data_IF_344851953459
#
_entry.id   IF_344851953459
#
_cell.length_a   1.000
_cell.length_b   1.000
_cell.length_c   1.000
_cell.angle_alpha   90.00
_cell.angle_beta   90.00
_cell.angle_gamma   90.00
#
_symmetry.space_group_name_H-M   'P 1'
#
loop_
_entity.id
_entity.type
_entity.pdbx_description
1 polymer ?
#
# COMPACT_ATOMS: atom_id res chain seq x y z
N UNK A 1 -34.06 -6.85 -14.60
CA UNK A 1 -34.22 -5.78 -13.88
C UNK A 1 -33.14 -5.53 -13.33
N UNK A 2 -32.20 -4.15 -13.69
CA UNK A 2 -30.92 -3.71 -13.17
C UNK A 2 -30.94 -3.20 -11.80
N UNK A 3 -30.52 -3.68 -10.88
CA UNK A 3 -30.31 -3.63 -9.63
C UNK A 3 -29.00 -2.03 -9.75
N UNK A 4 -30.17 -1.45 -8.99
CA UNK A 4 -29.92 0.15 -8.50
C UNK A 4 -28.49 0.55 -8.01
N UNK A 5 -27.50 1.37 -8.79
CA UNK A 5 -26.27 1.12 -8.64
C UNK A 5 -26.17 1.36 -7.44
N UNK A 6 -26.61 1.90 -6.70
CA UNK A 6 -26.86 2.44 -5.11
C UNK A 6 -26.75 1.15 -4.18
N UNK A 7 -27.65 0.13 -4.66
CA UNK A 7 -28.07 -1.06 -3.89
C UNK A 7 -26.44 -1.84 -4.18
N UNK A 8 -25.88 -1.83 -5.54
CA UNK A 8 -25.07 -2.64 -5.43
C UNK A 8 -23.79 -1.89 -4.90
N UNK A 9 -23.55 -1.00 -4.54
CA UNK A 9 -22.33 -0.40 -3.64
C UNK A 9 -22.65 -0.36 -2.39
N UNK A 10 -23.51 -0.62 -1.76
CA UNK A 10 -24.47 -1.14 -0.28
C UNK A 10 -24.08 -2.50 -0.21
N UNK A 11 -24.17 -3.19 -1.46
CA UNK A 11 -23.59 -4.81 -1.08
C UNK A 11 -22.07 -5.47 -1.54
N UNK A 12 -21.28 -4.28 -2.01
CA UNK A 12 -20.28 -4.49 -1.92
C UNK A 12 -19.58 -3.71 -0.42
N UNK A 13 -19.78 -3.09 -0.18
CA UNK A 13 -19.49 -2.74 1.15
C UNK A 13 -19.71 -3.33 2.28
N UNK A 14 -20.68 -4.29 2.01
CA UNK A 14 -21.37 -5.06 3.40
C UNK A 14 -20.39 -6.64 2.94
N UNK A 15 -19.78 -6.84 1.38
CA UNK A 15 -19.64 -8.64 1.40
C UNK A 15 -17.93 -7.89 1.51
N UNK A 16 -17.50 -6.59 1.82
CA UNK A 16 -15.92 -6.28 1.98
C UNK A 16 -15.90 -5.85 3.48
N UNK A 17 -16.94 -5.92 4.38
CA UNK A 17 -16.76 -5.96 5.53
C UNK A 17 -16.85 -7.54 6.35
N UNK A 18 -17.41 -7.98 5.30
CA UNK A 18 -17.51 -10.02 5.54
C UNK A 18 -16.00 -10.45 4.93
N UNK A 19 -15.09 -9.75 4.35
CA UNK A 19 -14.15 -10.45 3.13
C UNK A 19 -14.34 -11.34 2.48
N UNK A 20 -15.98 -11.14 1.59
CA UNK A 20 -15.97 -11.99 0.86
C UNK A 20 -15.91 -11.41 -0.55
N UNK A 21 -14.36 -11.57 -0.72
CA UNK A 21 -13.86 -10.76 -2.09
C UNK A 21 -14.07 -11.86 -3.45
N UNK A 22 -14.67 -12.97 -3.32
CA UNK A 22 -14.88 -13.93 -4.23
C UNK A 22 -16.12 -13.28 -4.78
N UNK A 23 -17.22 -13.03 -4.10
CA UNK A 23 -18.48 -12.70 -4.79
C UNK A 23 -18.76 -11.36 -5.08
N UNK A 24 -17.71 -10.25 -4.41
CA UNK A 24 -17.17 -8.82 -4.93
C UNK A 24 -16.93 -8.94 -6.51
N UNK A 25 -15.90 -9.64 -6.88
CA UNK A 25 -15.36 -10.05 -7.84
C UNK A 25 -16.07 -10.52 -9.29
N UNK A 26 -17.46 -11.38 -8.49
CA UNK A 26 -18.58 -11.35 -9.37
C UNK A 26 -19.32 -10.38 -9.77
N UNK A 27 -19.75 -9.67 -9.00
CA UNK A 27 -20.35 -8.89 -8.80
C UNK A 27 -19.97 -7.37 -10.00
N UNK A 28 -18.51 -7.33 -9.87
CA UNK A 28 -17.81 -6.45 -10.34
C UNK A 28 -17.51 -6.90 -11.90
N UNK A 29 -17.21 -7.98 -11.71
CA UNK A 29 -17.77 -8.95 -13.79
C UNK A 29 -18.41 -8.64 -14.47
N UNK A 30 -19.94 -8.89 -13.53
CA UNK A 30 -21.43 -8.85 -14.33
C UNK A 30 -21.71 -7.77 -14.69
N UNK A 31 -20.97 -6.48 -14.17
CA UNK A 31 -20.91 -5.17 -14.52
C UNK A 31 -20.13 -4.59 -15.52
N UNK A 32 -18.93 -5.56 -15.22
CA UNK A 32 -18.23 -5.14 -16.70
C UNK A 32 -18.84 -5.92 -17.83
N UNK A 33 -19.04 -6.88 -18.02
CA UNK A 33 -19.58 -7.72 -18.88
C UNK A 33 -20.83 -6.67 -19.57
N UNK A 34 -21.90 -6.33 -18.33
CA UNK A 34 -22.41 -5.34 -18.79
C UNK A 34 -22.23 -4.31 -19.54
N UNK A 35 -21.48 -3.30 -19.64
CA UNK A 35 -20.42 -2.74 -19.66
C UNK A 35 -20.37 -2.73 -21.03
N UNK A 36 -19.33 -4.22 -21.64
CA UNK A 36 -18.59 -4.43 -22.75
C UNK A 36 -19.81 -4.41 -23.81
N UNK A 37 -21.14 -5.19 -23.44
CA UNK A 37 -22.16 -5.25 -24.18
C UNK A 37 -22.66 -4.10 -24.81
N UNK A 38 -22.84 -3.05 -23.47
CA UNK A 38 -23.34 -2.14 -24.38
C UNK A 38 -22.44 -0.45 -24.80
N UNK A 39 -21.07 -0.91 -24.90
CA UNK A 39 -20.28 -0.26 -25.51
C UNK A 39 -19.98 -0.39 -26.76
N UNK A 40 -20.59 -1.21 -27.56
CA UNK A 40 -20.59 -2.09 -28.62
C UNK A 40 -22.23 -0.92 -29.42
N UNK A 41 -22.86 -0.42 -28.27
CA UNK A 41 -24.18 0.01 -28.93
C UNK A 41 -24.15 1.79 -28.43
N UNK A 42 -22.73 2.71 -28.96
CA UNK A 42 -22.88 3.97 -28.33
C UNK A 42 -23.37 4.32 -26.74
N UNK A 43 -22.71 4.31 -25.75
CA UNK A 43 -22.01 4.93 -24.24
C UNK A 43 -23.17 4.42 -23.50
N UNK A 44 -22.31 4.24 -21.97
CA UNK A 44 -23.25 5.13 -21.13
C UNK A 44 -22.23 6.01 -19.78
N UNK A 45 -20.58 5.20 -19.79
CA UNK A 45 -19.99 5.81 -18.87
C UNK A 45 -18.75 5.51 -18.82
N UNK A 46 -17.63 5.94 -19.67
CA UNK A 46 -16.50 5.49 -19.63
C UNK A 46 -15.98 5.48 -18.18
N UNK A 47 -16.39 6.29 -17.08
CA UNK A 47 -16.24 7.18 -15.57
C UNK A 47 -16.39 5.66 -15.51
N UNK A 48 -17.81 5.38 -15.01
CA UNK A 48 -17.71 4.22 -14.24
C UNK A 48 -16.91 2.60 -14.62
N UNK A 49 -17.47 2.29 -15.85
CA UNK A 49 -16.12 1.49 -16.16
C UNK A 49 -14.74 1.23 -15.94
N UNK A 50 -14.18 2.56 -15.99
CA UNK A 50 -12.66 2.65 -15.01
C UNK A 50 -12.49 2.56 -13.45
N UNK A 51 -14.02 2.99 -12.62
CA UNK A 51 -14.36 2.72 -11.66
C UNK A 51 -14.19 1.33 -11.11
N UNK A 52 -14.93 0.36 -12.02
CA UNK A 52 -15.41 -1.05 -11.46
C UNK A 52 -14.22 -1.45 -11.98
N UNK A 53 -13.24 -1.26 -12.95
CA UNK A 53 -11.48 -2.27 -13.50
C UNK A 53 -11.41 -1.82 -12.43
N UNK A 54 -10.98 -0.60 -11.88
CA UNK A 54 -10.40 -0.32 -10.44
C UNK A 54 -10.62 -0.84 -9.34
N UNK A 55 -11.74 -1.21 -8.87
CA UNK A 55 -12.11 -2.01 -8.01
C UNK A 55 -11.84 -3.58 -8.17
N UNK A 56 -12.23 -4.24 -8.98
CA UNK A 56 -11.49 -5.25 -9.43
C UNK A 56 -10.43 -5.83 -9.62
N UNK A 57 -9.71 -5.02 -10.25
CA UNK A 57 -7.92 -5.00 -9.92
C UNK A 57 -7.52 -4.76 -8.41
N UNK A 58 -8.36 -4.14 -7.58
CA UNK A 58 -7.85 -4.33 -6.37
C UNK A 58 -8.04 -5.43 -5.21
N UNK A 59 -9.44 -6.19 -5.90
CA UNK A 59 -10.07 -7.44 -5.20
C UNK A 59 -9.12 -8.33 -5.39
N UNK A 60 -9.23 -8.57 -7.18
CA UNK A 60 -8.22 -9.34 -7.58
C UNK A 60 -6.87 -9.67 -7.07
N UNK A 61 -6.31 -8.69 -6.83
CA UNK A 61 -5.21 -8.62 -5.48
C UNK A 61 -5.37 -9.22 -4.87
N UNK A 62 -6.58 -8.75 -3.64
CA UNK A 62 -6.47 -9.61 -2.44
C UNK A 62 -6.80 -11.29 -2.80
N UNK A 63 -7.00 -11.44 -4.04
CA UNK A 63 -7.61 -12.86 -4.32
C UNK A 63 -5.90 -13.32 -5.09
N UNK A 64 -4.85 -13.03 -5.13
CA UNK A 64 -3.89 -13.34 -6.01
C UNK A 64 -4.10 -13.64 -7.24
N UNK A 65 -5.53 -13.34 -7.58
CA UNK A 65 -5.53 -13.84 -9.03
C UNK A 65 -5.15 -13.14 -10.67
N UNK A 66 -3.85 -12.82 -10.75
CA UNK A 66 -2.91 -12.36 -11.70
C UNK A 66 -3.44 -12.12 -13.07
N UNK A 67 -4.28 -13.47 -13.55
CA UNK A 67 -4.46 -13.63 -14.97
C UNK A 67 -5.69 -12.64 -14.98
N UNK A 68 -6.63 -12.54 -14.35
CA UNK A 68 -7.51 -11.13 -14.01
C UNK A 68 -7.10 -10.21 -14.36
N UNK A 69 -6.13 -9.59 -13.85
CA UNK A 69 -5.71 -8.53 -13.13
C UNK A 69 -4.66 -7.90 -14.53
N UNK A 70 -3.92 -8.90 -14.94
CA UNK A 70 -3.70 -8.59 -16.24
C UNK A 70 -4.36 -8.47 -17.29
N UNK A 71 -5.72 -8.84 -17.12
CA UNK A 71 -6.79 -8.81 -18.10
C UNK A 71 -7.34 -7.46 -18.29
N UNK A 72 -7.70 -7.10 -16.67
CA UNK A 72 -7.63 -5.72 -16.64
C UNK A 72 -6.87 -4.40 -17.17
N UNK A 73 -6.10 -4.53 -16.97
CA UNK A 73 -4.84 -4.20 -17.12
C UNK A 73 -4.61 -3.79 -19.12
N UNK A 74 -4.99 -4.84 -19.45
CA UNK A 74 -5.39 -4.77 -21.23
C UNK A 74 -6.24 -4.33 -21.42
N UNK A 75 -7.52 -4.26 -20.58
CA UNK A 75 -8.45 -3.64 -21.14
C UNK A 75 -8.13 -2.04 -21.14
N UNK A 76 -7.63 -1.51 -20.13
CA UNK A 76 -6.93 -0.44 -19.57
C UNK A 76 -6.32 0.35 -20.79
N UNK A 77 -5.64 -0.83 -20.96
CA UNK A 77 -3.78 -0.30 -21.80
C UNK A 77 -2.93 0.45 -20.86
N UNK A 78 -3.14 2.21 -20.89
CA UNK A 78 -2.64 2.92 -19.69
C UNK A 78 -3.71 3.71 -19.31
N UNK A 79 -3.38 3.98 -18.11
CA UNK A 79 -4.46 4.94 -17.27
C UNK A 79 -3.93 6.46 -18.25
N UNK A 80 -2.79 6.68 -18.90
CA UNK A 80 -2.41 7.79 -19.23
C UNK A 80 -2.96 7.85 -21.08
N UNK A 81 -3.59 7.00 -21.36
CA UNK A 81 -4.43 6.93 -22.68
C UNK A 81 -5.64 8.06 -22.64
N UNK A 82 -5.64 8.75 -24.08
CA UNK A 82 -6.47 10.27 -24.33
C UNK A 82 -8.29 9.55 -24.01
N UNK A 83 -8.35 8.10 -24.34
CA UNK A 83 -9.67 7.64 -24.58
C UNK A 83 -10.12 7.76 -22.54
N UNK A 84 -9.13 8.32 -21.43
CA UNK A 84 -9.25 8.10 -20.54
C UNK A 84 -9.67 9.64 -19.97
N UNK A 85 -9.76 10.58 -20.87
CA UNK A 85 -9.91 11.86 -20.71
C UNK A 85 -10.83 12.60 -20.87
N UNK A 86 -11.42 13.41 -19.90
CA UNK A 86 -12.94 14.18 -20.10
C UNK A 86 -13.17 14.62 -21.50
N UNK A 87 -12.08 14.90 -22.27
CA UNK A 87 -12.01 15.74 -23.11
C UNK A 87 -12.27 15.43 -24.74
N UNK A 88 -12.03 13.21 -24.38
CA UNK A 88 -12.22 12.88 -25.01
C UNK A 88 -13.49 12.11 -25.53
N UNK A 89 -14.87 12.92 -24.25
CA UNK A 89 -16.41 12.66 -24.82
C UNK A 89 -17.10 14.46 -24.08
N UNK A 90 -16.70 15.28 -25.12
CA UNK A 90 -17.47 16.38 -25.08
C UNK A 90 -18.93 17.03 -24.84
N UNK A 91 -19.60 15.94 -25.52
CA UNK A 91 -21.26 15.74 -25.47
C UNK A 91 -21.51 15.36 -24.03
N UNK A 92 -20.69 14.87 -22.95
CA UNK A 92 -21.21 13.84 -21.86
C UNK A 92 -20.34 14.72 -20.81
N UNK A 93 -19.77 14.95 -21.03
CA UNK A 93 -18.71 15.41 -20.07
C UNK A 93 -18.91 17.39 -19.98
N UNK A 94 -19.21 17.79 -21.03
CA UNK A 94 -18.98 19.09 -21.39
C UNK A 94 -17.83 19.85 -21.31
N UNK A 95 -17.32 20.96 -20.27
CA UNK A 95 -16.01 22.01 -19.89
C UNK A 95 -15.03 20.79 -18.79
N UNK A 96 -15.36 19.69 -18.61
CA UNK A 96 -14.93 18.90 -17.51
C UNK A 96 -13.11 18.60 -18.63
N UNK A 97 -12.20 19.02 -17.91
CA UNK A 97 -11.00 18.53 -18.16
C UNK A 97 -10.11 17.55 -17.41
N UNK A 98 -8.69 16.85 -17.84
CA UNK A 98 -7.97 16.26 -17.43
C UNK A 98 -8.43 14.36 -17.30
N UNK A 99 -7.88 13.59 -16.25
CA UNK A 99 -7.99 12.23 -16.16
C UNK A 99 -9.37 11.60 -15.30
N UNK A 100 -10.30 10.90 -16.29
CA UNK A 100 -11.29 10.07 -15.41
C UNK A 100 -10.33 8.88 -14.99
N UNK A 101 -9.18 8.85 -15.23
CA UNK A 101 -8.36 7.76 -13.55
C UNK A 101 -8.35 7.89 -12.56
N UNK A 102 -9.10 7.03 -11.58
CA UNK A 102 -8.60 7.35 -10.22
C UNK A 102 -7.65 7.77 -9.77
N UNK A 103 -6.39 8.12 -9.00
CA UNK A 103 -5.30 7.79 -8.37
C UNK A 103 -4.76 7.18 -8.02
N UNK A 104 -6.12 6.09 -7.47
CA UNK A 104 -5.79 4.98 -7.02
C UNK A 104 -5.01 3.45 -7.92
N UNK A 105 -6.18 4.35 -9.41
CA UNK A 105 -5.46 3.12 -10.65
C UNK A 105 -4.24 3.26 -11.06
N UNK A 106 -3.79 4.48 -10.93
CA UNK A 106 -2.71 5.07 -11.45
C UNK A 106 -1.86 4.31 -10.62
N UNK A 107 -1.47 4.08 -8.99
CA UNK A 107 -1.19 3.77 -8.63
C UNK A 107 -0.69 2.29 -8.12
N UNK A 108 -1.88 1.58 -8.37
CA UNK A 108 -2.06 -0.03 -8.82
C UNK A 108 -1.69 -0.58 -9.92
N UNK A 109 -1.75 0.28 -11.29
CA UNK A 109 -1.13 0.31 -12.44
C UNK A 109 0.52 0.28 -12.61
N UNK A 110 1.27 1.79 -11.54
CA UNK A 110 2.72 1.23 -11.29
C UNK A 110 2.90 0.41 -10.48
N UNK A 111 2.39 -0.28 -9.43
CA UNK A 111 2.98 -0.91 -8.49
C UNK A 111 2.71 -2.49 -8.89
N UNK A 112 1.95 -2.35 -9.70
CA UNK A 112 1.69 -3.99 -9.56
C UNK A 112 2.90 -4.61 -10.52
N UNK A 113 3.88 -4.19 -11.23
CA UNK A 113 4.69 -4.95 -11.90
C UNK A 113 5.73 -5.53 -10.76
N UNK A 114 5.79 -4.77 -10.02
CA UNK A 114 7.02 -4.76 -8.49
C UNK A 114 6.07 -5.46 -7.62
N UNK A 115 4.58 -6.22 -7.59
CA UNK A 115 4.13 -7.37 -6.91
C UNK A 115 4.73 -8.67 -7.87
N UNK A 116 5.18 -8.21 -9.06
CA UNK A 116 5.06 -10.21 -9.99
C UNK A 116 6.46 -9.92 -10.65
N UNK A 117 7.10 -9.51 -9.47
CA UNK A 117 8.80 -9.24 -9.66
C UNK A 117 9.29 -8.28 -10.96
N UNK A 118 8.24 -7.54 -11.27
CA UNK A 118 9.09 -6.69 -12.39
C UNK A 118 9.33 -4.89 -11.79
N UNK A 119 10.70 -5.13 -11.12
CA UNK A 119 11.07 -3.99 -10.50
C UNK A 119 11.17 -2.48 -11.52
N UNK A 120 12.01 -3.09 -12.39
CA UNK A 120 12.26 -1.78 -13.04
C UNK A 120 10.71 -0.98 -13.52
N UNK A 121 10.04 -2.05 -14.04
CA UNK A 121 9.24 -1.45 -14.90
C UNK A 121 8.19 -1.18 -13.83
N UNK A 122 7.84 -1.17 -12.44
CA UNK A 122 6.94 -0.65 -11.51
C UNK A 122 8.25 0.88 -11.18
N UNK A 123 9.28 0.97 -11.05
CA UNK A 123 9.84 2.28 -11.03
C UNK A 123 10.12 2.94 -11.78
N UNK A 124 9.72 2.63 -13.40
CA UNK A 124 9.28 3.51 -14.56
C UNK A 124 7.94 4.24 -14.53
N UNK A 125 7.27 3.34 -14.41
CA UNK A 125 5.63 3.74 -14.29
C UNK A 125 5.48 4.87 -13.05
N UNK A 126 6.21 4.48 -11.93
CA UNK A 126 6.09 5.66 -10.85
C UNK A 126 6.80 6.96 -11.07
N UNK A 127 8.16 6.62 -11.84
CA UNK A 127 8.47 7.97 -12.66
C UNK A 127 8.00 9.04 -13.13
N UNK A 128 6.93 7.77 -14.21
CA UNK A 128 6.03 8.88 -15.06
C UNK A 128 5.02 9.21 -13.80
N UNK A 129 4.23 8.53 -13.57
CA UNK A 129 3.63 9.25 -12.44
C UNK A 129 3.70 10.21 -11.52
N UNK A 130 5.08 10.55 -11.03
CA UNK A 130 5.42 11.31 -10.35
C UNK A 130 5.74 12.40 -11.09
N UNK A 131 6.49 12.75 -12.88
CA UNK A 131 6.00 13.34 -13.38
C UNK A 131 4.61 13.92 -13.84
N UNK A 132 3.86 13.29 -13.75
CA UNK A 132 2.67 13.74 -14.40
C UNK A 132 1.84 14.32 -13.29
N UNK A 133 2.28 13.97 -11.69
CA UNK A 133 1.58 14.56 -10.70
C UNK A 133 2.12 15.75 -10.26
N UNK A 134 3.51 16.08 -10.84
CA UNK A 134 4.32 17.57 -10.05
C UNK A 134 3.87 18.73 -11.32
N UNK A 135 3.78 17.99 -12.46
CA UNK A 135 2.84 18.99 -13.60
C UNK A 135 1.69 19.57 -13.16
N UNK A 136 0.73 18.84 -12.54
CA UNK A 136 -0.73 18.81 -11.76
C UNK A 136 -0.55 19.47 -10.89
N UNK A 137 0.54 19.89 -10.26
CA UNK A 137 0.92 20.40 -8.82
C UNK A 137 1.01 22.21 -9.44
N UNK A 138 1.94 22.19 -10.58
CA UNK A 138 2.43 23.34 -11.19
C UNK A 138 1.38 23.95 -11.89
N UNK A 139 -0.02 23.28 -12.36
CA UNK A 139 -1.10 23.62 -12.86
C UNK A 139 -2.67 24.30 -11.94
N UNK A 140 -2.73 23.99 -11.11
CA UNK A 140 -3.63 23.92 -9.92
C UNK A 140 -2.93 24.35 -9.10
N UNK A 141 -2.80 25.88 -8.04
CA UNK A 141 -2.84 26.11 -7.00
C UNK A 141 -3.83 25.62 -5.90
N UNK A 142 -4.89 25.84 -6.50
CA UNK A 142 -5.98 25.42 -5.58
C UNK A 142 -6.17 23.44 -4.66
N UNK A 143 -5.41 22.70 -5.92
CA UNK A 143 -5.65 21.54 -5.43
C UNK A 143 -4.33 20.81 -5.37
N UNK A 144 -2.71 22.22 -5.03
CA UNK A 144 -1.70 22.10 -4.82
C UNK A 144 -1.27 20.82 -3.35
N UNK A 145 -1.82 21.01 -2.62
CA UNK A 145 -2.30 20.21 -1.39
C UNK A 145 -2.32 18.58 -1.39
N UNK A 146 -3.61 18.23 -2.32
CA UNK A 146 -3.88 17.12 -2.87
C UNK A 146 -2.67 16.62 -3.59
N UNK A 147 -2.36 17.22 -4.72
CA UNK A 147 -0.91 17.32 -5.36
C UNK A 147 -0.17 16.52 -4.31
N UNK A 148 0.30 17.54 -3.70
CA UNK A 148 1.67 17.65 -2.63
C UNK A 148 1.78 15.69 -1.81
N UNK A 149 0.36 15.71 -1.45
CA UNK A 149 -0.47 14.74 -0.43
C UNK A 149 0.31 13.04 -1.71
N UNK A 150 -0.24 13.53 -2.84
CA UNK A 150 -0.25 12.37 -4.10
C UNK A 150 1.44 11.74 -4.08
N UNK A 151 1.63 13.02 -4.24
CA UNK A 151 3.61 12.80 -4.59
C UNK A 151 4.35 12.65 -3.39
N UNK A 152 3.88 12.95 -2.14
CA UNK A 152 4.44 11.88 -0.92
C UNK A 152 3.87 10.98 -1.28
N UNK A 153 2.92 10.01 -1.45
CA UNK A 153 2.39 8.70 -0.87
C UNK A 153 2.91 8.15 -2.12
N UNK A 154 3.27 8.52 -3.72
CA UNK A 154 4.34 7.58 -4.75
C UNK A 154 5.76 7.64 -4.02
N UNK A 155 6.34 8.88 -3.38
CA UNK A 155 7.51 8.66 -2.83
C UNK A 155 7.70 7.55 -1.73
N UNK A 156 6.85 7.71 -0.68
CA UNK A 156 6.79 6.41 0.35
C UNK A 156 6.57 5.19 -0.46
N UNK A 157 5.88 5.11 -1.68
CA UNK A 157 6.23 3.68 -2.30
C UNK A 157 7.37 3.25 -2.86
N UNK A 158 7.82 4.07 -3.66
CA UNK A 158 9.56 3.84 -4.17
C UNK A 158 10.32 4.25 -3.04
N UNK A 159 10.36 4.33 -1.92
CA UNK A 159 11.47 4.68 -0.81
C UNK A 159 11.18 2.97 -0.70
N UNK A 160 9.72 2.15 -0.52
CA UNK A 160 9.38 1.22 0.47
C UNK A 160 9.79 -0.18 -0.68
N UNK A 161 9.68 0.35 -2.06
CA UNK A 161 10.23 -0.66 -3.10
C UNK A 161 11.89 -0.71 -2.79
N UNK A 162 12.91 0.32 -2.92
CA UNK A 162 14.38 0.38 -2.98
C UNK A 162 14.80 -0.38 -1.34
N UNK A 163 13.91 0.14 0.23
CA UNK A 163 14.13 -0.74 1.19
C UNK A 163 13.91 -2.03 1.16
N UNK A 164 12.72 -2.39 0.09
CA UNK A 164 12.56 -4.00 -0.01
C UNK A 164 13.76 -4.95 -0.75
N UNK A 165 14.43 -4.02 -1.97
CA UNK A 165 15.66 -4.33 -2.80
C UNK A 165 17.09 -4.31 -1.96
N UNK A 166 17.12 -4.05 -1.14
CA UNK A 166 18.09 -3.70 -0.03
C UNK A 166 18.93 -2.81 -0.58
N UNK A 167 18.50 -1.40 -1.12
CA UNK A 167 18.77 0.14 -1.79
C UNK A 167 18.67 0.60 -0.77
N UNK A 168 18.91 0.69 0.56
CA UNK A 168 18.54 1.95 1.54
C UNK A 168 19.11 3.40 1.19
N UNK A 169 20.03 3.55 0.06
CA UNK A 169 20.75 5.16 0.18
C UNK A 169 19.90 5.48 -0.99
N UNK A 170 19.18 4.66 -1.84
CA UNK A 170 18.32 5.06 -3.08
C UNK A 170 17.40 5.55 -2.38
N UNK A 171 16.58 5.02 -1.33
CA UNK A 171 15.25 4.97 -0.34
C UNK A 171 15.27 6.49 0.92
N UNK A 172 16.91 6.70 1.26
CA UNK A 172 17.21 7.73 1.47
C UNK A 172 17.17 9.12 0.76
N UNK A 173 17.45 8.88 -0.73
CA UNK A 173 17.60 10.66 -1.74
C UNK A 173 16.19 10.60 -1.86
N UNK A 174 15.21 9.67 -1.77
CA UNK A 174 14.19 10.09 -2.12
C UNK A 174 12.94 10.48 -1.37
N UNK A 175 13.23 10.14 0.28
CA UNK A 175 12.99 10.46 1.42
C UNK A 175 13.37 11.62 1.64
N UNK A 176 14.37 12.33 1.67
CA UNK A 176 15.40 13.52 1.80
C UNK A 176 14.75 14.60 0.49
N UNK A 177 14.32 14.16 -0.55
CA UNK A 177 13.56 15.25 -1.55
C UNK A 177 12.32 15.30 -1.04
N UNK A 178 11.77 14.32 -0.66
CA UNK A 178 10.23 14.37 -0.29
C UNK A 178 10.17 15.51 1.32
N UNK A 179 11.32 15.10 2.10
CA UNK A 179 11.12 15.92 3.07
C UNK A 179 11.65 17.25 2.77
N UNK A 180 12.80 17.67 1.84
CA UNK A 180 12.90 18.99 1.97
C UNK A 180 12.07 20.00 0.88
N UNK A 181 11.51 19.54 -0.33
CA UNK A 181 10.52 19.78 -1.33
C UNK A 181 9.10 19.76 -1.24
N UNK A 182 8.94 18.97 -0.58
CA UNK A 182 6.94 18.92 -0.17
C UNK A 182 6.67 19.15 1.14
N UNK A 183 6.96 17.94 2.23
CA UNK A 183 6.57 18.80 3.46
C UNK A 183 7.80 17.68 4.42
N UNK A 184 8.46 18.74 5.28
CA UNK A 184 9.25 18.18 6.33
C UNK A 184 8.61 17.98 7.53
N UNK A 185 7.35 18.37 7.66
CA UNK A 185 6.48 17.96 9.22
C UNK A 185 6.19 16.58 8.66
N UNK A 186 5.75 15.98 7.50
CA UNK A 186 5.18 15.11 7.38
C UNK A 186 5.50 13.58 7.86
N UNK A 187 4.61 13.25 8.80
CA UNK A 187 5.05 12.19 9.88
C UNK A 187 5.61 11.05 9.39
N UNK A 188 4.66 10.46 8.17
CA UNK A 188 5.08 9.37 7.32
C UNK A 188 6.68 9.21 6.91
N UNK A 189 7.05 10.64 6.10
CA UNK A 189 7.91 10.44 5.68
C UNK A 189 8.96 10.58 6.54
N UNK A 190 9.12 11.40 7.45
CA UNK A 190 9.68 11.23 8.74
C UNK A 190 9.70 9.82 9.53
N UNK A 191 9.04 8.91 9.90
CA UNK A 191 9.03 7.85 10.27
C UNK A 191 10.00 6.92 9.27
N UNK A 192 9.50 7.17 8.18
CA UNK A 192 10.40 5.81 6.59
C UNK A 192 11.84 6.80 6.92
N UNK A 193 12.43 7.96 7.05
CA UNK A 193 13.41 8.62 7.01
C UNK A 193 14.35 7.23 8.28
N UNK A 194 13.28 7.67 9.75
CA UNK A 194 13.84 7.07 11.16
C UNK A 194 14.46 6.01 10.15
N UNK A 195 13.59 4.62 10.36
CA UNK A 195 13.92 3.31 9.32
C UNK A 195 14.44 3.28 8.56
N UNK A 196 14.93 4.03 7.79
CA UNK A 196 16.29 3.66 6.73
C UNK A 196 17.08 4.27 7.45
N UNK A 197 17.80 5.45 8.31
CA UNK A 197 18.37 5.70 9.08
C UNK A 197 19.21 4.53 9.56
N UNK A 198 18.16 3.93 10.85
CA UNK A 198 18.58 2.94 11.28
C UNK A 198 19.26 1.84 10.44
N UNK A 199 18.54 1.35 9.97
CA UNK A 199 18.88 0.24 8.38
C UNK A 199 20.24 0.65 8.19
N UNK A 200 20.86 1.90 8.31
CA UNK A 200 22.24 2.08 7.62
C UNK A 200 23.26 2.35 9.12
N UNK A 201 22.74 2.13 10.24
CA UNK A 201 23.55 2.45 11.68
C UNK A 201 23.18 3.31 11.50
N UNK A 202 22.77 4.94 11.02
CA UNK A 202 22.89 5.88 11.70
C UNK A 202 21.61 6.46 12.62
N UNK A 203 21.74 5.88 13.89
CA UNK A 203 20.66 5.87 15.01
C UNK A 203 20.67 6.99 15.77
N UNK A 204 21.77 8.13 15.41
CA UNK A 204 21.56 9.16 15.33
C UNK A 204 20.27 10.36 15.10
N UNK A 205 20.33 10.23 13.49
CA UNK A 205 18.99 10.76 12.11
C UNK A 205 17.95 9.98 12.58
N UNK A 206 18.01 8.34 12.93
CA UNK A 206 16.86 7.72 13.35
C UNK A 206 16.14 8.58 14.22
N UNK A 207 16.82 8.15 15.26
CA UNK A 207 16.22 9.23 15.97
C UNK A 207 15.03 10.54 16.46
N UNK A 208 15.88 11.26 15.60
CA UNK A 208 16.05 12.61 15.70
C UNK A 208 14.48 12.77 14.57
N UNK A 209 14.22 11.75 13.32
CA UNK A 209 13.42 11.48 12.71
C UNK A 209 12.03 10.91 13.20
N UNK A 210 11.66 10.04 14.08
CA UNK A 210 10.66 9.66 14.56
C UNK A 210 10.31 10.18 15.94
N UNK A 211 11.21 10.78 16.57
CA UNK A 211 10.35 12.32 17.08
C UNK A 211 9.72 12.96 16.90
N UNK A 212 10.20 13.30 15.37
CA UNK A 212 9.85 14.56 14.54
C UNK A 212 8.16 13.80 14.22
N UNK A 213 7.89 12.03 13.59
CA UNK A 213 6.91 11.78 13.35
C UNK A 213 6.03 11.41 14.58
N UNK A 214 6.08 11.97 15.68
CA UNK A 214 5.58 11.35 16.71
C UNK A 214 5.17 12.92 17.18
N UNK A 215 5.44 14.41 16.87
CA UNK A 215 5.22 15.50 17.43
C UNK A 215 3.99 15.90 16.53
N UNK A 216 3.65 15.58 15.31
CA UNK A 216 2.44 15.42 14.53
C UNK A 216 0.98 14.84 15.32
N UNK A 217 0.80 15.20 16.28
CA UNK A 217 -0.81 14.72 16.70
C UNK A 217 -1.50 13.76 15.76
N UNK A 218 -1.36 12.23 15.60
CA UNK A 218 -2.06 11.63 14.57
C UNK A 218 -2.53 10.47 15.15
N UNK A 219 -3.34 10.31 14.65
CA UNK A 219 -3.82 8.30 14.71
C UNK A 219 -3.12 7.38 14.80
N UNK A 220 -1.65 7.83 14.57
CA UNK A 220 -0.59 6.66 14.84
C UNK A 220 0.37 6.85 15.33
N UNK A 221 0.40 8.14 16.58
CA UNK A 221 1.03 8.72 17.19
C UNK A 221 1.94 6.86 18.11
N UNK A 222 0.88 6.16 18.55
CA UNK A 222 1.68 4.91 19.35
C UNK A 222 2.24 3.76 18.77
N UNK A 223 1.66 4.13 17.05
CA UNK A 223 2.64 3.26 16.29
C UNK A 223 4.09 4.29 16.15
N UNK A 224 4.09 5.16 15.65
CA UNK A 224 5.37 5.42 15.68
C UNK A 224 6.35 5.37 17.13
N UNK A 225 5.53 5.44 18.52
CA UNK A 225 6.00 5.62 19.42
C UNK A 225 6.69 3.77 19.59
N UNK A 226 6.12 2.72 19.00
CA UNK A 226 6.39 1.59 19.24
C UNK A 226 7.93 1.36 17.97
N UNK A 227 7.51 2.14 17.21
CA UNK A 227 9.00 2.11 16.27
C UNK A 227 9.76 2.90 16.88
N UNK A 228 9.96 3.69 17.44
CA UNK A 228 10.81 4.46 18.35
C UNK A 228 11.37 3.31 19.30
N UNK A 229 10.76 2.45 20.19
CA UNK A 229 11.10 1.62 21.04
C UNK A 229 12.32 0.60 20.34
N UNK A 230 11.68 0.08 18.87
CA UNK A 230 12.10 -0.66 18.83
C UNK A 230 13.35 -0.04 17.80
N UNK A 231 13.58 0.73 17.18
CA UNK A 231 14.85 1.48 16.92
C UNK A 231 16.04 1.38 18.11
N UNK A 232 15.68 1.72 19.26
CA UNK A 232 16.29 1.48 20.26
C UNK A 232 16.28 0.31 20.99
N UNK A 233 16.10 -1.05 20.35
CA UNK A 233 16.68 -2.37 20.57
C UNK A 233 15.55 -2.77 22.08
N UNK A 234 14.64 -2.10 21.97
CA UNK A 234 13.47 -2.20 23.57
C UNK A 234 12.10 -2.86 23.29
N UNK A 235 12.28 -3.86 23.07
CA UNK A 235 11.21 -5.11 22.43
C UNK A 235 10.26 -4.80 23.24
N UNK A 236 10.28 -5.06 24.89
CA UNK A 236 8.85 -5.14 25.67
C UNK A 236 8.20 -4.30 25.46
N UNK A 237 9.02 -2.64 25.83
CA UNK A 237 7.85 -1.22 25.06
C UNK A 237 7.11 -1.58 23.84
N UNK A 238 8.41 -1.61 23.05
CA UNK A 238 7.35 -1.73 21.70
C UNK A 238 6.39 -2.43 21.52
N UNK A 239 6.59 -4.02 22.11
CA UNK A 239 5.37 -4.68 22.08
C UNK A 239 4.26 -4.34 22.92
N UNK A 240 3.76 -3.65 23.80
CA UNK A 240 3.39 -2.63 24.61
C UNK A 240 2.70 -1.81 23.68
N UNK A 241 3.00 -0.72 23.15
CA UNK A 241 3.21 0.22 22.00
C UNK A 241 1.70 0.11 20.77
N UNK A 242 2.55 -1.32 20.34
CA UNK A 242 1.86 -1.78 19.36
C UNK A 242 0.40 -2.32 19.92
N UNK A 243 0.74 -2.93 20.94
CA UNK A 243 -1.12 -3.81 21.55
C UNK A 243 -1.80 -2.45 21.96
N UNK A 244 -1.24 -1.58 22.68
CA UNK A 244 -2.23 0.08 22.76
C UNK A 244 -2.55 0.69 21.51
N UNK A 245 -1.69 0.23 20.24
CA UNK A 245 -1.94 0.86 18.92
C UNK A 245 -3.44 -0.38 18.24
N UNK A 246 -2.78 -1.26 18.17
CA UNK A 246 -3.97 -2.40 18.44
C UNK A 246 -5.44 -2.19 18.96
N UNK A 247 -5.59 -1.73 19.94
CA UNK A 247 -6.85 -2.23 20.78
C UNK A 247 -7.40 -0.34 20.63
N UNK A 248 -6.77 0.40 20.13
CA UNK A 248 -7.05 1.68 19.43
C UNK A 248 -7.72 1.69 18.28
N UNK A 249 -7.07 0.94 17.52
CA UNK A 249 -7.78 0.60 16.22
C UNK A 249 -9.25 -0.58 16.42
N UNK A 250 -8.96 -1.42 17.00
CA UNK A 250 -10.43 -2.06 17.33
C UNK A 250 -11.20 -1.64 18.03
N UNK A 251 -11.37 -0.72 18.27
CA UNK A 251 -12.19 0.62 19.10
C UNK A 251 -13.00 1.54 18.38
N UNK A 252 -12.53 1.96 17.01
CA UNK A 252 -12.94 2.44 16.28
C UNK A 252 -13.77 1.73 14.98
N UNK A 253 -14.87 1.93 14.92
CA UNK A 253 -15.70 0.99 14.04
C UNK A 253 -15.68 1.32 12.56
N UNK A 254 -14.76 2.59 12.28
CA UNK A 254 -14.74 2.98 10.92
C UNK A 254 -13.46 3.03 10.11
N UNK A 255 -13.63 1.73 8.92
CA UNK A 255 -13.48 2.16 7.61
C UNK A 255 -12.97 0.81 7.11
N UNK A 256 -13.93 -0.23 6.10
CA UNK A 256 -13.52 -1.29 5.42
C UNK A 256 -11.79 -1.40 4.64
N UNK A 257 -11.17 -0.33 5.07
CA UNK A 257 -9.62 -0.38 4.08
C UNK A 257 -8.97 -0.28 5.40
N UNK A 258 -9.39 -0.84 6.89
CA UNK A 258 -8.24 -0.66 7.83
C UNK A 258 -7.87 -2.28 7.87
N UNK A 259 -8.01 -3.19 7.17
CA UNK A 259 -7.39 -4.48 7.32
C UNK A 259 -6.03 -4.70 7.13
N UNK A 260 -5.46 -3.46 6.41
CA UNK A 260 -4.03 -3.45 6.03
C UNK A 260 -2.88 -2.81 6.80
N UNK A 261 -3.43 -1.75 7.65
CA UNK A 261 -2.60 -1.23 9.06
C UNK A 261 -2.67 -1.98 10.57
N UNK A 262 -3.87 -3.02 10.17
CA UNK A 262 -3.75 -3.99 11.49
C UNK A 262 -2.92 -5.08 11.13
N UNK A 263 -3.01 -6.25 10.29
CA UNK A 263 -1.32 -6.57 9.81
C UNK A 263 -0.59 -6.23 10.12
N UNK A 264 -0.06 -5.01 9.97
CA UNK A 264 1.59 -3.82 10.06
C UNK A 264 1.70 -3.93 11.64
N UNK A 265 0.62 -4.13 12.27
CA UNK A 265 0.48 -3.46 13.86
C UNK A 265 1.18 -5.37 14.51
N UNK A 266 -0.22 -6.38 13.91
CA UNK A 266 0.02 -7.65 14.08
C UNK A 266 1.25 -8.03 14.14
N UNK A 267 2.06 -7.89 12.78
CA UNK A 267 3.93 -8.05 12.41
C UNK A 267 4.23 -7.70 13.66
N UNK A 268 4.19 -6.64 13.66
CA UNK A 268 5.06 -5.55 14.58
C UNK A 268 4.70 -6.19 15.87
N UNK A 269 3.68 -6.59 16.72
CA UNK A 269 3.25 -7.31 17.86
C UNK A 269 4.38 -8.27 17.78
N UNK A 270 4.36 -9.37 16.63
CA UNK A 270 4.85 -10.86 16.35
C UNK A 270 6.61 -10.40 16.70
N UNK A 271 6.75 -9.68 15.44
CA UNK A 271 8.45 -9.58 15.97
C UNK A 271 8.95 -9.27 16.92
N UNK A 272 8.30 -8.27 17.89
CA UNK A 272 8.79 -8.03 19.41
C UNK A 272 8.76 -9.26 20.09
N UNK A 273 7.84 -9.92 20.23
CA UNK A 273 7.91 -11.45 20.83
C UNK A 273 8.99 -11.92 20.39
N UNK A 274 9.11 -12.15 19.13
CA UNK A 274 10.25 -12.79 18.66
C UNK A 274 11.32 -12.58 19.01
N UNK A 275 12.13 -11.00 19.14
CA UNK A 275 13.17 -10.18 19.77
C UNK A 275 13.15 -10.82 21.54
N UNK A 276 11.93 -10.67 22.01
CA UNK A 276 11.67 -11.27 23.81
C UNK A 276 11.73 -13.04 23.60
N UNK A 277 12.22 -13.57 22.96
CA UNK A 277 12.24 -15.68 22.40
C UNK A 277 11.21 -15.76 23.33
N UNK A 278 9.70 -14.96 22.87
CA UNK A 278 7.99 -15.44 23.22
C UNK A 278 7.59 -16.21 21.53
N UNK A 279 8.12 -17.42 21.44
CA UNK A 279 7.67 -18.03 19.93
C UNK A 279 6.57 -18.46 20.05
N UNK A 280 6.29 -18.75 20.76
CA UNK A 280 4.38 -19.35 20.67
C UNK A 280 3.60 -17.77 20.91
N UNK A 281 3.92 -17.09 21.90
CA UNK A 281 3.08 -16.19 21.77
C UNK A 281 3.21 -14.70 19.82
N UNK A 282 4.07 -15.37 19.87
CA UNK A 282 4.14 -14.29 18.73
C UNK A 282 3.91 -15.49 17.62
N UNK A 283 3.82 -16.52 17.61
CA UNK A 283 2.72 -17.24 16.74
C UNK A 283 1.36 -16.89 16.67
N UNK A 284 1.08 -17.15 18.09
CA UNK A 284 -0.57 -17.05 18.18
C UNK A 284 -0.86 -15.27 17.75
N UNK A 285 0.25 -14.64 17.90
CA UNK A 285 -0.34 -13.47 16.96
C UNK A 285 -0.89 -13.29 15.47
N UNK A 286 0.16 -14.16 15.18
CA UNK A 286 0.51 -14.40 13.54
C UNK A 286 -0.72 -14.82 13.47
N UNK A 287 -1.29 -16.23 14.01
CA UNK A 287 -2.45 -16.95 13.91
C UNK A 287 -3.63 -16.09 14.28
N UNK A 288 -4.10 -15.09 14.79
CA UNK A 288 -5.22 -13.99 15.40
C UNK A 288 -5.02 -13.45 14.27
N UNK A 289 -4.19 -13.04 13.49
CA UNK A 289 -4.45 -12.13 12.31
C UNK A 289 -5.50 -13.41 11.22
N UNK A 290 -6.81 -12.69 10.72
CA UNK A 290 -8.11 -13.13 10.51
C UNK A 290 -7.83 -13.62 8.97
N UNK A 291 -7.16 -12.30 8.37
CA UNK A 291 -7.25 -12.00 7.14
C UNK A 291 -5.57 -11.63 6.51
N UNK A 292 -4.59 -12.55 6.64
CA UNK A 292 -3.18 -12.69 5.91
C UNK A 292 -3.33 -12.45 4.41
N UNK A 293 -3.01 -11.05 4.44
CA UNK A 293 -3.12 -10.66 2.75
C UNK A 293 -1.84 -11.12 2.36
N UNK A 294 -1.57 -11.90 1.09
CA UNK A 294 -0.42 -12.30 0.92
C UNK A 294 0.13 -11.20 -0.30
N UNK A 295 -0.58 -10.11 -0.29
CA UNK A 295 0.49 -9.38 -0.56
C UNK A 295 -0.19 -7.88 -0.02
N UNK A 296 0.28 -8.44 1.49
CA UNK A 296 0.08 -7.47 2.26
C UNK A 296 1.62 -6.68 2.02
N UNK A 297 2.16 -6.82 1.55
CA UNK A 297 3.49 -5.52 0.49
C UNK A 297 3.29 -4.04 0.30
N UNK A 298 1.76 -3.89 0.43
CA UNK A 298 1.18 -2.48 0.03
C UNK A 298 1.58 -1.44 1.57
N UNK A 299 1.91 -2.10 2.34
CA UNK A 299 2.01 -1.43 3.53
C UNK A 299 2.50 -2.58 4.91
N UNK A 300 3.73 -2.87 4.46
CA UNK A 300 4.52 -3.56 4.94
C UNK A 300 5.09 -2.38 6.54
N UNK A 301 4.13 -3.36 7.58
CA UNK A 301 4.90 -2.58 9.11
C UNK A 301 6.38 -2.99 9.30
N UNK A 302 6.77 -1.86 9.43
CA UNK A 302 8.10 -1.15 8.30
C UNK A 302 9.10 -2.05 8.12
N UNK A 303 9.71 -2.94 8.79
CA UNK A 303 11.53 -2.77 8.58
C UNK A 303 11.64 -4.50 8.80
N UNK A 304 10.99 -5.39 9.27
CA UNK A 304 12.10 -6.35 9.92
C UNK A 304 11.39 -7.99 9.30
N UNK A 305 11.18 -7.90 8.35
CA UNK A 305 12.03 -9.44 7.18
C UNK A 305 13.54 -9.56 6.95
N UNK A 306 14.49 -8.44 7.12
CA UNK A 306 16.07 -8.86 6.48
C UNK A 306 16.66 -9.29 7.21
N UNK A 307 16.62 -8.48 8.93
CA UNK A 307 17.59 -9.29 9.90
C UNK A 307 16.66 -10.61 10.33
N UNK A 308 15.35 -10.51 10.68
CA UNK A 308 14.86 -11.91 10.87
C UNK A 308 15.08 -12.94 9.64
N UNK A 309 15.09 -12.85 8.72
CA UNK A 309 15.51 -13.42 7.42
C UNK A 309 17.08 -14.26 7.53
N UNK A 310 18.07 -12.87 7.53
CA UNK A 310 19.66 -12.97 7.98
C UNK A 310 19.44 -14.05 9.61
N UNK A 311 19.14 -13.86 10.72
CA UNK A 311 19.11 -14.77 11.77
C UNK A 311 18.39 -16.08 11.57
N UNK A 312 17.29 -16.12 10.82
CA UNK A 312 16.63 -17.21 10.17
C UNK A 312 17.27 -18.15 9.31
N UNK A 313 18.20 -17.58 8.52
CA UNK A 313 19.23 -17.94 7.38
C UNK A 313 20.49 -18.48 7.84
N UNK A 314 21.29 -17.84 8.97
CA UNK A 314 21.96 -18.63 9.66
C UNK A 314 21.84 -19.79 10.45
N UNK A 315 20.40 -19.87 11.06
CA UNK A 315 20.39 -20.63 11.62
C UNK A 315 19.80 -22.40 11.00
N UNK A 316 19.24 -21.58 9.20
CA UNK A 316 19.34 -22.89 8.66
C UNK A 316 20.57 -23.74 7.65
N UNK A 317 21.03 -22.82 8.43
CA UNK A 317 22.63 -23.52 7.09
C UNK A 317 23.62 -24.05 8.33
N UNK A 318 23.72 -24.34 9.42
CA UNK A 318 24.57 -25.75 10.39
C UNK A 318 23.33 -26.27 10.88
N UNK A 319 23.69 -27.51 10.32
CA UNK A 319 23.87 -28.72 10.64
C UNK A 319 22.31 -29.97 9.45
N UNK A 320 23.32 -30.36 8.43
CA UNK A 320 23.52 -31.72 8.25
C UNK A 320 24.61 -32.19 6.82
N UNK A 321 25.13 -31.11 7.25
CA UNK A 321 26.84 -32.13 6.57
C UNK A 321 26.70 -33.52 6.89
N UNK A 322 26.70 -34.46 6.13
CA UNK A 322 26.94 -35.88 6.45
C UNK A 322 26.94 -36.94 7.96
N UNK A 323 25.66 -37.37 8.09
CA UNK A 323 25.41 -38.68 8.11
C UNK A 323 24.60 -39.33 7.05
N UNK A 324 25.85 -40.02 6.02
CA UNK A 324 25.58 -41.08 5.14
C UNK A 324 26.75 -42.10 5.38
N UNK A 325 26.59 -43.01 5.82
CA UNK A 325 26.95 -44.24 5.72
C UNK A 325 28.55 -44.67 5.63
N UNK A 326 28.67 -45.73 6.53
CA UNK A 326 29.30 -46.71 6.62
C UNK A 326 31.01 -47.00 6.30
#
# INVERSE_FOLDING_TARGET
MEKPMDGVVQEIRSLAKRNKFKDIVKILSDLVHGFHISLQKYDKSPRRLIAVLTLRIFYNLQLNANQSIVSDFNMIKSPYNEKWMYESYPDKYGDKKGSMCPFSLNLLYAYYPYLVGSVYTSLDRFHVLWEYLMEQRHESREAADVFTSRIICVGLLVADIFVSEQRPQDALSILLRLHSKHNASNHATNAMLAVVYNMIGDSVNANKHIERAMEETSQFTEYYRGIHCVINADFEQAHHQFTVCKNSYEAQETSTVVNSCENTIINNIAVSLFYMSRTVAAKNAIDSCSNIYKHSKLFKGIIWNSTMLKELAVDIDTSYLDDHTS
#
